data_IF_642242592897
#
_entry.id   IF_642242592897
#
_cell.length_a   1.000
_cell.length_b   1.000
_cell.length_c   1.000
_cell.angle_alpha   90.00
_cell.angle_beta   90.00
_cell.angle_gamma   90.00
#
_symmetry.space_group_name_H-M   'P 1'
#
loop_
_entity.id
_entity.type
_entity.pdbx_description
1 polymer ?
#
# COMPACT_ATOMS: atom_id res chain seq x y z
N UNK A 1 -1.62 -14.48 10.88
CA UNK A 1 -1.54 -13.15 10.04
C UNK A 1 -3.03 -12.88 9.84
N UNK A 2 -3.20 -11.60 9.22
CA UNK A 2 -4.20 -11.23 9.33
C UNK A 2 -4.48 -10.88 8.00
N UNK A 3 -6.27 -11.27 7.30
CA UNK A 3 -6.43 -11.50 5.96
C UNK A 3 -7.03 -10.40 5.45
N UNK A 4 -7.52 -9.32 6.00
CA UNK A 4 -8.21 -7.91 5.70
C UNK A 4 -7.40 -7.32 6.65
N UNK A 5 -6.36 -6.13 5.56
CA UNK A 5 -6.02 -5.03 6.09
C UNK A 5 -6.19 -4.21 4.90
N UNK A 6 -6.41 -2.31 5.09
CA UNK A 6 -6.20 -1.73 4.70
C UNK A 6 -4.88 -0.94 4.40
N UNK A 7 -3.87 -1.24 5.04
CA UNK A 7 -2.77 -0.48 5.17
C UNK A 7 -1.21 -1.29 5.81
N UNK A 8 -0.29 -1.22 4.30
CA UNK A 8 0.66 -2.11 4.74
C UNK A 8 1.69 -1.19 4.85
N UNK A 9 2.94 -1.45 5.73
CA UNK A 9 4.34 -0.86 5.88
C UNK A 9 5.35 -1.01 6.22
N UNK A 10 6.52 -0.75 5.42
CA UNK A 10 7.50 -1.21 5.36
C UNK A 10 8.91 -0.86 6.73
N UNK A 11 9.65 -1.78 7.26
CA UNK A 11 10.10 -1.33 7.88
C UNK A 11 11.81 -2.17 7.71
N UNK A 12 13.02 -1.68 8.63
CA UNK A 12 13.91 -2.87 8.28
C UNK A 12 13.90 -4.22 8.76
N UNK A 13 14.34 -4.89 8.01
CA UNK A 13 14.42 -6.17 8.47
C UNK A 13 14.63 -6.65 10.51
N UNK A 14 13.99 -7.34 11.05
CA UNK A 14 14.04 -7.55 12.88
C UNK A 14 13.29 -5.89 13.61
N UNK A 15 12.80 -5.17 12.94
CA UNK A 15 12.01 -4.26 13.18
C UNK A 15 10.47 -4.28 12.98
N UNK A 16 10.26 -5.55 12.92
CA UNK A 16 8.51 -5.87 12.76
C UNK A 16 8.08 -5.02 14.00
N UNK A 17 8.48 -5.91 15.10
CA UNK A 17 7.86 -5.92 16.47
C UNK A 17 7.92 -4.21 16.90
N UNK A 18 8.80 -3.74 16.99
CA UNK A 18 9.05 -2.24 16.88
C UNK A 18 7.87 -1.15 16.00
N UNK A 19 7.97 -1.82 15.04
CA UNK A 19 6.99 -1.19 13.83
C UNK A 19 5.39 -1.56 14.49
N UNK A 20 5.59 -2.51 14.87
CA UNK A 20 3.60 -2.70 14.99
C UNK A 20 3.53 -1.80 16.12
N UNK A 21 4.36 -1.83 16.95
CA UNK A 21 3.76 -0.60 18.06
C UNK A 21 3.64 0.66 17.67
N UNK A 22 4.81 1.30 16.58
CA UNK A 22 4.72 2.17 16.23
C UNK A 22 3.29 2.69 15.90
N UNK A 23 2.77 1.82 14.78
CA UNK A 23 1.79 2.02 13.60
C UNK A 23 0.58 2.01 15.03
N UNK A 24 0.77 1.59 15.60
CA UNK A 24 -0.22 1.49 16.54
C UNK A 24 -0.44 2.78 17.59
N UNK A 25 0.50 2.90 17.75
CA UNK A 25 0.60 4.43 18.22
C UNK A 25 -0.09 5.54 17.70
N UNK A 26 0.53 5.43 16.57
CA UNK A 26 0.06 6.51 15.15
C UNK A 26 -1.28 6.79 15.05
N UNK A 27 -1.85 4.82 15.09
CA UNK A 27 -3.36 5.14 14.34
C UNK A 27 -4.05 5.30 15.63
N UNK A 28 -3.96 4.56 17.02
CA UNK A 28 -4.78 4.72 18.03
C UNK A 28 -4.81 6.38 18.88
N UNK A 29 -3.36 6.59 19.24
CA UNK A 29 -2.92 7.68 20.30
C UNK A 29 -2.89 8.91 19.09
N UNK A 30 -2.62 8.86 18.06
CA UNK A 30 -2.50 10.18 17.53
C UNK A 30 -3.59 11.02 16.20
N UNK A 31 -3.98 9.73 16.11
CA UNK A 31 -5.38 9.40 15.09
C UNK A 31 -6.91 9.39 16.08
N UNK A 32 -6.56 9.39 16.49
CA UNK A 32 -7.89 8.45 17.42
C UNK A 32 -8.94 7.09 16.94
N UNK A 33 -7.92 6.53 16.05
CA UNK A 33 -8.50 5.56 15.47
C UNK A 33 -9.30 4.51 16.90
N UNK A 34 -10.35 3.94 16.96
CA UNK A 34 -10.89 3.43 17.99
C UNK A 34 -10.61 1.86 18.22
N UNK A 35 -10.12 1.73 17.06
CA UNK A 35 -9.87 -0.20 17.07
C UNK A 35 -9.13 -0.22 15.52
N UNK A 36 -7.69 0.15 15.64
CA UNK A 36 -6.96 -0.59 14.98
C UNK A 36 -6.77 -1.87 14.83
N UNK A 37 -6.22 -2.40 14.32
CA UNK A 37 -5.46 -4.01 13.90
C UNK A 37 -4.31 -3.89 13.35
N UNK A 38 -3.20 -4.31 14.29
CA UNK A 38 -1.86 -4.45 13.79
C UNK A 38 -1.39 -6.26 13.81
N UNK A 39 -0.74 -6.42 12.85
CA UNK A 39 -0.28 -7.56 12.98
C UNK A 39 1.10 -7.36 11.95
N UNK A 40 2.23 -8.59 12.58
CA UNK A 40 2.81 -9.12 11.27
C UNK A 40 2.46 -9.90 10.20
N UNK A 41 2.85 -9.42 9.15
CA UNK A 41 2.42 -10.73 8.05
C UNK A 41 3.44 -11.92 7.57
N UNK A 42 4.44 -12.59 8.29
CA UNK A 42 5.25 -13.00 8.66
C UNK A 42 6.42 -12.90 7.15
N UNK A 43 5.89 -12.04 6.51
CA UNK A 43 7.23 -11.78 5.61
C UNK A 43 8.20 -10.77 6.22
N UNK A 44 9.43 -10.90 6.17
CA UNK A 44 10.53 -9.71 6.83
C UNK A 44 10.12 -8.08 6.43
N UNK A 45 9.77 -7.27 7.55
CA UNK A 45 9.91 -5.87 7.26
C UNK A 45 9.05 -5.32 6.87
N UNK A 46 7.79 -6.13 6.36
CA UNK A 46 6.16 -5.79 6.54
C UNK A 46 5.34 -6.04 7.76
N UNK A 47 4.44 -5.12 7.72
CA UNK A 47 3.50 -5.00 8.95
C UNK A 47 2.09 -4.57 8.20
N UNK A 48 1.15 -5.37 8.52
CA UNK A 48 -0.28 -5.04 7.80
C UNK A 48 -1.39 -4.58 9.01
N UNK A 49 -1.89 -3.43 8.42
CA UNK A 49 -2.70 -2.87 9.43
C UNK A 49 -4.36 -2.76 8.62
N UNK A 50 -5.29 -2.58 9.73
CA UNK A 50 -6.59 -2.30 9.46
C UNK A 50 -7.23 -1.15 10.54
N UNK A 51 -7.27 0.22 9.25
CA UNK A 51 -7.69 1.18 10.28
C UNK A 51 -8.90 1.11 9.92
N UNK A 52 -10.08 2.02 11.28
CA UNK A 52 -11.67 2.38 10.80
C UNK A 52 -11.66 3.37 9.99
N UNK A 53 -10.20 4.01 10.17
CA UNK A 53 -10.77 5.33 9.09
C UNK A 53 -10.54 5.35 7.53
N UNK A 54 -10.35 6.08 6.51
CA UNK A 54 -10.11 5.93 5.21
C UNK A 54 -8.51 5.88 5.19
N UNK A 55 -7.94 5.17 4.63
CA UNK A 55 -6.72 4.37 4.25
C UNK A 55 -6.00 5.83 4.02
N UNK A 56 -6.38 6.21 2.81
CA UNK A 56 -6.13 7.03 2.18
C UNK A 56 -5.51 8.92 3.21
N UNK A 57 -7.18 9.13 4.13
CA UNK A 57 -6.72 10.25 4.42
C UNK A 57 -5.92 9.80 5.77
N UNK A 58 -5.67 8.77 6.29
CA UNK A 58 -4.40 8.55 7.15
C UNK A 58 -3.01 8.55 6.68
N UNK A 59 -2.62 8.33 5.28
CA UNK A 59 -1.52 8.74 5.03
C UNK A 59 -1.53 9.98 4.74
N UNK A 60 -2.45 10.82 4.77
CA UNK A 60 -2.29 12.61 5.25
C UNK A 60 -2.26 13.00 5.79
N UNK A 61 -2.85 12.31 7.14
CA UNK A 61 -2.51 13.17 8.15
C UNK A 61 -1.21 12.30 8.93
N UNK A 62 -0.92 11.60 8.32
CA UNK A 62 0.70 11.02 8.97
C UNK A 62 1.60 11.72 8.19
N UNK A 63 1.84 11.64 7.23
CA UNK A 63 2.64 13.16 6.34
C UNK A 63 2.67 14.14 7.01
N UNK A 64 0.80 14.78 7.81
CA UNK A 64 1.59 16.03 8.26
C UNK A 64 2.16 15.88 9.51
N UNK A 65 2.05 14.85 10.45
CA UNK A 65 2.36 14.29 11.44
C UNK A 65 4.36 14.50 10.96
N UNK A 66 4.96 13.73 10.53
CA UNK A 66 6.06 13.74 10.18
C UNK A 66 6.37 15.26 9.54
N UNK A 67 5.88 16.46 9.02
CA UNK A 67 6.62 17.57 8.92
C UNK A 67 6.38 18.09 10.40
N UNK A 68 5.77 18.26 10.79
CA UNK A 68 5.40 18.60 12.15
C UNK A 68 6.46 18.01 13.66
N UNK A 69 6.24 16.95 13.61
CA UNK A 69 7.07 16.24 14.46
C UNK A 69 7.79 14.88 13.72
N UNK A 70 8.87 14.99 12.88
CA UNK A 70 9.41 14.03 11.97
C UNK A 70 9.85 12.63 13.35
N UNK A 71 10.46 13.28 14.47
CA UNK A 71 10.74 12.13 15.33
C UNK A 71 9.85 11.25 15.90
N UNK A 72 8.09 11.70 15.55
CA UNK A 72 7.51 10.08 15.75
C UNK A 72 7.34 8.66 14.95
N UNK A 73 7.92 8.99 13.66
CA UNK A 73 8.33 8.09 12.64
C UNK A 73 9.32 7.75 13.03
N UNK A 74 10.19 6.63 13.44
CA UNK A 74 11.41 5.97 14.08
C UNK A 74 11.58 4.80 13.05
N UNK A 75 10.43 3.96 12.68
CA UNK A 75 10.51 2.65 11.98
C UNK A 75 10.02 2.57 10.85
N UNK A 76 9.22 3.28 10.43
CA UNK A 76 8.76 3.07 9.33
C UNK A 76 9.20 3.59 8.12
N UNK A 77 9.71 3.28 7.20
CA UNK A 77 10.06 3.71 5.76
C UNK A 77 9.12 3.93 4.45
N UNK A 78 8.03 3.16 4.55
CA UNK A 78 6.85 3.46 3.54
C UNK A 78 5.48 2.61 3.93
N UNK A 79 4.88 3.86 4.02
CA UNK A 79 3.36 3.08 4.59
C UNK A 79 2.37 3.64 2.93
N UNK A 80 1.70 2.59 2.86
CA UNK A 80 1.14 2.11 1.17
C UNK A 80 -1.13 2.32 1.82
N UNK A 81 -1.98 2.54 1.34
CA UNK A 81 -3.08 2.33 1.47
C UNK A 81 -3.60 1.01 0.40
N UNK A 82 -4.56 0.03 1.11
CA UNK A 82 -4.70 -0.91 0.56
C UNK A 82 -6.47 -1.10 0.05
N UNK A 83 -6.93 -1.64 -0.86
CA UNK A 83 -8.18 -1.03 -1.00
C UNK A 83 -8.74 -2.36 -1.16
N UNK A 84 -8.26 -3.45 -2.18
CA UNK A 84 -8.73 -4.74 -2.06
C UNK A 84 -7.48 -5.69 -1.85
N UNK A 85 -7.88 -6.81 -0.74
CA UNK A 85 -7.12 -8.04 -1.13
C UNK A 85 -7.46 -9.28 -1.49
N UNK A 86 -7.10 -9.49 -2.36
CA UNK A 86 -7.22 -11.31 -2.90
C UNK A 86 -5.94 -12.29 -2.29
N UNK A 87 -6.58 -13.49 -3.07
CA UNK A 87 -5.77 -14.72 -3.18
C UNK A 87 -4.45 -14.07 -4.14
N UNK A 88 -3.56 -14.88 -4.06
CA UNK A 88 -2.42 -14.67 -5.19
C UNK A 88 -2.58 -15.54 -6.27
N UNK A 89 -3.52 -15.14 -6.99
CA UNK A 89 -3.88 -16.20 -8.37
C UNK A 89 -3.99 -14.86 -9.41
N UNK A 90 -3.42 -15.19 -10.37
CA UNK A 90 -3.70 -14.51 -11.71
C UNK A 90 -5.30 -14.36 -12.04
N UNK A 91 -6.40 -14.72 -11.98
CA UNK A 91 -7.34 -14.75 -12.45
C UNK A 91 -8.03 -13.60 -11.33
N UNK A 92 -8.08 -13.84 -9.99
CA UNK A 92 -8.61 -13.07 -9.19
C UNK A 92 -7.82 -11.54 -8.90
N UNK A 93 -6.46 -11.47 -9.55
CA UNK A 93 -5.59 -10.14 -9.50
C UNK A 93 -6.05 -9.42 -10.48
N UNK A 94 -6.84 -10.15 -11.84
CA UNK A 94 -7.16 -9.57 -12.38
C UNK A 94 -8.35 -9.13 -12.99
N UNK A 95 -8.94 -9.60 -12.17
CA UNK A 95 -10.22 -9.40 -11.46
C UNK A 95 -10.41 -7.85 -11.16
N UNK A 96 -9.71 -8.04 -9.61
CA UNK A 96 -9.91 -6.85 -9.00
C UNK A 96 -9.05 -6.24 -9.52
N UNK A 97 -8.01 -6.25 -10.19
CA UNK A 97 -7.42 -5.06 -11.05
C UNK A 97 -8.20 -3.95 -12.13
N UNK A 98 -9.25 -5.22 -12.62
CA UNK A 98 -10.43 -4.39 -13.20
C UNK A 98 -10.89 -3.43 -12.87
N UNK A 99 -11.80 -4.20 -11.94
CA UNK A 99 -12.77 -2.82 -10.71
C UNK A 99 -12.36 -1.73 -10.52
N UNK A 100 -10.69 -2.23 -10.25
CA UNK A 100 -9.95 -1.02 -9.14
C UNK A 100 -9.69 0.10 -10.53
N UNK A 101 -9.41 -0.15 -11.76
CA UNK A 101 -9.24 0.22 -12.85
C UNK A 101 -10.38 1.04 -13.65
N UNK A 102 -11.90 0.43 -13.32
CA UNK A 102 -12.82 1.23 -13.75
C UNK A 102 -12.65 3.03 -12.83
N UNK A 103 -11.91 3.20 -12.21
CA UNK A 103 -11.89 4.01 -11.21
C UNK A 103 -11.02 5.22 -12.33
N UNK A 104 -10.49 4.67 -12.76
CA UNK A 104 -9.20 6.03 -14.04
C UNK A 104 -10.21 6.81 -14.45
N UNK A 105 -9.76 8.22 -14.43
CA UNK A 105 -10.71 9.09 -15.78
C UNK A 105 -10.13 8.73 -17.08
N UNK A 106 -11.11 9.21 -17.83
CA UNK A 106 -10.91 8.68 -19.61
C UNK A 106 -9.64 9.87 -19.44
N UNK A 107 -9.68 11.05 -19.49
CA UNK A 107 -8.18 11.42 -19.50
C UNK A 107 -6.51 11.40 -18.83
N UNK A 108 -7.40 10.28 -17.76
CA UNK A 108 -6.24 10.30 -16.74
C UNK A 108 -5.41 9.21 -16.96
N UNK A 109 -4.02 9.24 -16.74
CA UNK A 109 -2.50 8.31 -17.19
C UNK A 109 -2.51 7.09 -16.30
N UNK A 110 -2.05 6.20 -16.52
CA UNK A 110 -1.90 4.93 -15.51
C UNK A 110 -0.36 4.73 -15.24
N UNK A 111 0.23 3.60 -14.67
CA UNK A 111 0.65 3.38 -14.32
C UNK A 111 0.43 1.55 -13.34
N UNK A 112 0.97 0.65 -13.85
CA UNK A 112 0.70 -0.57 -13.12
C UNK A 112 2.22 -1.16 -11.94
N UNK A 113 2.16 -0.83 -10.94
CA UNK A 113 3.10 -1.37 -9.78
C UNK A 113 3.24 -2.30 -9.40
N UNK A 114 4.28 -3.34 -9.80
CA UNK A 114 4.42 -4.87 -8.54
C UNK A 114 5.18 -4.77 -7.57
N UNK A 115 4.67 -5.36 -6.36
CA UNK A 115 6.03 -5.58 -5.62
C UNK A 115 5.48 -6.84 -4.98
N UNK A 116 6.45 -7.66 -5.32
CA UNK A 116 6.30 -9.41 -4.97
C UNK A 116 7.07 -9.96 -3.76
N UNK A 117 6.66 -10.77 -3.22
CA UNK A 117 7.47 -12.05 -1.99
C UNK A 117 6.74 -13.29 -1.75
N UNK A 118 7.84 -14.20 -2.23
CA UNK A 118 7.20 -15.55 -1.72
C UNK A 118 6.14 -15.74 -3.04
N UNK A 119 6.48 -15.30 -4.37
CA UNK A 119 5.07 -16.06 -5.43
C UNK A 119 6.00 -16.17 -6.89
N UNK A 120 5.69 -17.33 -7.35
CA UNK A 120 6.22 -18.25 -8.48
C UNK A 120 5.86 -16.88 -9.79
N UNK A 121 5.04 -16.35 -9.41
CA UNK A 121 4.20 -14.66 -10.66
C UNK A 121 5.27 -13.96 -10.71
N UNK A 122 5.41 -13.68 -12.65
CA UNK A 122 6.61 -12.96 -12.55
C UNK A 122 5.99 -11.41 -13.03
N UNK A 123 6.55 -10.73 -12.16
CA UNK A 123 6.45 -9.02 -12.31
C UNK A 123 5.90 -8.94 -13.71
N UNK A 124 6.53 -9.01 -14.54
CA UNK A 124 6.55 -8.32 -16.06
C UNK A 124 5.08 -9.46 -16.66
N UNK A 125 4.71 -10.75 -16.50
CA UNK A 125 3.82 -10.95 -17.05
C UNK A 125 2.16 -10.54 -16.07
N UNK A 126 2.68 -10.45 -14.86
CA UNK A 126 1.49 -9.56 -14.04
C UNK A 126 1.28 -8.55 -14.79
N UNK A 127 2.10 -7.37 -14.68
CA UNK A 127 1.92 -6.10 -15.19
C UNK A 127 1.33 -6.16 -17.09
N UNK A 128 1.80 -7.10 -18.04
CA UNK A 128 1.44 -7.63 -19.19
C UNK A 128 -0.47 -7.60 -18.87
N UNK A 129 -0.70 -8.72 -17.89
CA UNK A 129 -2.19 -9.35 -18.01
C UNK A 129 -2.83 -8.21 -17.46
N UNK A 130 -2.52 -7.68 -16.46
CA UNK A 130 -3.71 -6.28 -15.92
C UNK A 130 -3.68 -4.94 -16.88
N UNK A 131 -2.46 -4.69 -17.76
CA UNK A 131 -2.44 -3.44 -18.35
C UNK A 131 -2.85 -4.00 -19.62
N UNK A 132 -2.94 -4.61 -20.13
CA UNK A 132 -3.54 -4.67 -21.76
C UNK A 132 -5.58 -4.92 -21.76
N UNK A 133 -5.75 -4.98 -20.21
CA UNK A 133 -7.49 -5.01 -20.28
C UNK A 133 -7.52 -3.44 -20.10
N UNK A 134 -6.57 -2.68 -19.31
CA UNK A 134 -6.81 -1.19 -19.06
C UNK A 134 -6.77 -0.17 -20.43
N UNK A 135 -8.24 0.59 -20.79
CA UNK A 135 -8.39 1.18 -21.92
C UNK A 135 -7.97 2.43 -21.37
N UNK A 136 -6.94 2.67 -21.09
CA UNK A 136 -6.56 4.02 -20.95
C UNK A 136 -4.72 4.60 -21.40
N UNK A 137 -4.41 5.63 -21.21
CA UNK A 137 -2.57 5.77 -21.73
C UNK A 137 -1.81 5.46 -20.61
N UNK A 138 -1.44 4.80 -20.83
CA UNK A 138 0.50 4.50 -19.75
C UNK A 138 1.13 5.91 -19.63
N UNK A 139 0.89 6.00 -18.60
CA UNK A 139 2.81 6.65 -18.82
C UNK A 139 3.33 6.03 -17.47
N UNK A 140 4.85 5.61 -17.27
CA UNK A 140 5.38 5.22 -16.00
C UNK A 140 5.92 6.23 -15.86
N UNK A 141 6.43 7.33 -15.92
CA UNK A 141 7.26 8.47 -15.04
C UNK A 141 6.40 9.34 -14.67
N UNK A 142 5.37 9.82 -15.01
CA UNK A 142 4.36 11.01 -14.50
C UNK A 142 2.64 10.25 -14.45
N UNK A 143 2.50 8.77 -14.11
CA UNK A 143 1.11 8.75 -14.12
C UNK A 143 0.04 8.83 -13.18
N UNK A 144 -1.04 9.56 -13.82
CA UNK A 144 -2.01 10.32 -12.69
C UNK A 144 -2.55 8.98 -11.60
N UNK A 145 -2.29 7.92 -12.23
CA UNK A 145 -2.98 6.82 -11.33
C UNK A 145 -1.92 5.82 -11.01
N UNK A 146 -1.95 5.46 -10.23
CA UNK A 146 -1.40 3.99 -10.24
C UNK A 146 -1.62 2.84 -9.26
N UNK A 147 -1.94 1.80 -10.44
CA UNK A 147 -2.37 0.62 -10.01
C UNK A 147 -1.34 0.16 -9.33
N UNK A 148 -1.75 -0.01 -7.92
CA UNK A 148 -0.78 -0.97 -7.42
C UNK A 148 -0.74 -2.08 -6.66
N UNK A 149 0.04 -3.26 -6.96
CA UNK A 149 0.03 -4.64 -6.82
C UNK A 149 1.04 -5.27 -5.72
N UNK A 150 0.39 -5.31 -4.57
CA UNK A 150 1.66 -5.64 -3.49
C UNK A 150 1.30 -7.66 -3.23
N UNK A 151 1.85 -8.01 -3.90
CA UNK A 151 2.13 -9.86 -3.83
C UNK A 151 2.75 -10.36 -2.33
N UNK A 152 2.50 -10.86 -1.28
CA UNK A 152 2.62 -11.00 0.14
C UNK A 152 2.36 -12.47 0.25
N UNK A 153 3.35 -13.63 -0.60
CA UNK A 153 2.97 -15.39 -0.11
C UNK A 153 1.45 -15.31 -1.16
N UNK A 154 0.71 -15.27 -0.16
CA UNK A 154 -0.84 -16.28 -0.59
C UNK A 154 -2.32 -15.29 -0.77
N UNK A 155 -1.55 -14.03 -0.37
CA UNK A 155 -2.02 -13.25 -0.56
C UNK A 155 -1.65 -11.90 -1.32
N UNK A 156 -2.86 -10.92 -2.07
CA UNK A 156 -1.96 -9.70 -1.98
C UNK A 156 -3.40 -8.58 -2.12
N UNK A 157 -2.49 -8.04 -1.77
CA UNK A 157 -3.19 -6.16 -1.70
C UNK A 157 -2.67 -5.66 -2.77
N UNK A 158 -4.33 -4.37 -3.32
CA UNK A 158 -4.20 -3.91 -4.37
C UNK A 158 -5.00 -2.54 -4.20
N UNK A 159 -4.36 -1.54 -4.68
CA UNK A 159 -5.40 -0.65 -4.64
C UNK A 159 -4.58 0.38 -5.68
N UNK A 160 -5.86 1.13 -6.43
CA UNK A 160 -5.70 2.55 -7.24
C UNK A 160 -5.63 4.10 -6.43
N UNK A 161 -4.72 4.42 -6.75
CA UNK A 161 -3.50 5.85 -5.74
C UNK A 161 -3.26 6.90 -6.66
N UNK A 162 -3.24 7.71 -6.29
CA UNK A 162 -2.57 9.15 -6.88
C UNK A 162 -0.96 8.33 -6.34
N UNK A 163 -0.02 9.13 -7.18
CA UNK A 163 1.34 8.82 -6.61
C UNK A 163 1.76 9.25 -5.10
N UNK A 164 1.23 10.59 -4.83
CA UNK A 164 1.29 10.88 -3.32
C UNK A 164 0.38 10.64 -2.61
N UNK A 165 -0.43 9.17 -2.26
CA UNK A 165 -0.55 8.29 -1.64
C UNK A 165 0.57 7.51 -1.19
N UNK A 166 1.70 7.83 -1.84
CA UNK A 166 2.59 6.64 -1.67
C UNK A 166 3.11 7.17 -0.37
N UNK A 167 3.32 6.97 0.77
CA UNK A 167 3.98 7.82 2.17
C UNK A 167 5.68 6.88 2.44
N UNK A 168 6.64 7.77 1.32
CA UNK A 168 7.88 7.35 1.41
C UNK A 168 8.52 8.34 2.51
N UNK A 169 8.64 7.66 4.06
CA UNK A 169 9.32 8.11 5.46
C UNK A 169 10.24 8.98 5.14
N UNK A 170 11.59 8.47 4.98
CA UNK A 170 12.94 9.20 4.81
C UNK A 170 12.13 10.96 4.31
N UNK A 171 11.86 10.42 2.88
CA UNK A 171 11.55 11.37 1.98
C UNK A 171 11.43 12.35 2.44
N UNK A 172 9.91 11.91 2.90
CA UNK A 172 8.82 13.48 3.67
C UNK A 172 9.82 13.94 4.91
N UNK A 173 10.66 13.67 5.55
CA UNK A 173 11.65 14.13 6.74
C UNK A 173 12.71 15.33 6.38
N UNK A 174 12.73 14.98 4.97
CA UNK A 174 14.00 15.61 4.12
C UNK A 174 13.30 17.16 3.58
N UNK A 175 11.68 17.06 3.65
CA UNK A 175 11.00 18.14 2.85
C UNK A 175 11.09 19.56 4.13
#
# INVERSE_FOLDING_TARGET
MINDFNLLATTSRGNERPMCNELHYLLKDELGDPAPTIAKTGIRGIVAAKTTFDPCEVIEKFRAIIRERPYEFRYALRIIPVEKVVRTDLEEIKLAAAELAAEIGEDETFRVTVEKRFTSLHSQELIEAVASDIKRKADLENPDKILLIEVLGELTGMSLIKPSSVLAVPKEKML
#
